data_IF_583417367239
#
_entry.id   IF_583417367239
#
_cell.length_a   1.000
_cell.length_b   1.000
_cell.length_c   1.000
_cell.angle_alpha   90.00
_cell.angle_beta   90.00
_cell.angle_gamma   90.00
#
_symmetry.space_group_name_H-M   'P 1'
#
loop_
_entity.id
_entity.type
_entity.pdbx_description
1 polymer ?
#
# COMPACT_ATOMS: atom_id res chain seq x y z
N UNK A 1 8.02 -16.64 -5.58
CA UNK A 1 8.40 -15.05 -5.57
C UNK A 1 7.28 -14.22 -6.87
N UNK A 2 7.15 -15.77 -7.98
CA UNK A 2 6.39 -15.34 -9.13
C UNK A 2 4.60 -15.27 -8.56
N UNK A 3 4.42 -15.64 -7.92
CA UNK A 3 2.96 -15.81 -7.47
C UNK A 3 2.49 -14.06 -7.28
N UNK A 4 3.56 -12.70 -6.27
CA UNK A 4 2.95 -11.98 -6.08
C UNK A 4 3.44 -10.64 -7.54
N UNK A 5 4.44 -10.94 -8.39
CA UNK A 5 4.67 -10.14 -9.02
C UNK A 5 3.81 -10.19 -10.62
N UNK A 6 2.76 -11.31 -10.82
CA UNK A 6 1.91 -11.74 -11.45
C UNK A 6 0.51 -11.02 -11.33
N UNK A 7 0.06 -10.51 -9.95
CA UNK A 7 -1.11 -10.42 -9.66
C UNK A 7 -1.48 -9.08 -9.31
N UNK A 8 -3.05 -8.79 -10.28
CA UNK A 8 -3.28 -7.19 -10.62
C UNK A 8 -3.48 -6.25 -9.10
N UNK A 9 -2.70 -5.74 -9.24
CA UNK A 9 -3.12 -4.82 -7.86
C UNK A 9 -3.65 -3.29 -8.41
N UNK A 10 -5.08 -3.30 -7.74
CA UNK A 10 -5.63 -2.18 -7.77
C UNK A 10 -5.39 -0.63 -7.05
N UNK A 11 -5.39 0.10 -7.62
CA UNK A 11 -5.15 1.38 -7.07
C UNK A 11 -5.67 2.32 -7.43
N UNK A 12 -5.70 3.80 -6.60
CA UNK A 12 -6.70 4.74 -6.24
C UNK A 12 -5.64 6.21 -5.75
N UNK A 13 -6.00 6.87 -6.76
CA UNK A 13 -5.50 8.13 -6.87
C UNK A 13 -5.97 9.25 -5.34
N UNK A 14 -5.40 9.81 -4.60
CA UNK A 14 -5.62 10.49 -3.71
C UNK A 14 -5.87 11.81 -3.57
N UNK A 15 -5.54 12.29 -5.11
CA UNK A 15 -5.84 13.71 -5.53
C UNK A 15 -6.92 13.75 -6.28
N UNK A 16 -7.36 12.76 -7.48
CA UNK A 16 -8.54 13.17 -8.24
C UNK A 16 -9.14 12.05 -7.93
N UNK A 17 -9.24 10.91 -6.99
CA UNK A 17 -10.13 9.83 -6.25
C UNK A 17 -10.59 8.80 -7.33
N UNK A 18 -10.40 8.89 -8.65
CA UNK A 18 -10.14 7.57 -9.99
C UNK A 18 -9.23 6.78 -9.65
N UNK A 19 -9.59 5.54 -9.87
CA UNK A 19 -9.27 4.18 -9.66
C UNK A 19 -8.27 4.15 -10.82
N UNK A 20 -7.74 2.44 -10.58
CA UNK A 20 -6.55 2.29 -11.98
C UNK A 20 -6.14 1.00 -11.07
N UNK A 21 -6.02 0.13 -11.89
CA UNK A 21 -5.35 -1.45 -11.96
C UNK A 21 -3.92 -1.95 -12.89
N UNK A 22 -3.09 -2.29 -12.73
CA UNK A 22 -1.45 -2.66 -12.77
C UNK A 22 -0.77 -3.77 -12.54
N UNK A 23 -0.01 -4.89 -13.53
CA UNK A 23 0.21 -5.83 -12.56
C UNK A 23 1.29 -5.12 -11.92
N UNK A 24 1.48 -5.86 -10.69
CA UNK A 24 2.49 -5.75 -9.77
C UNK A 24 4.09 -5.71 -10.75
N UNK A 25 3.87 -6.50 -11.49
CA UNK A 25 5.41 -6.47 -12.49
C UNK A 25 5.93 -5.17 -13.31
N UNK A 26 4.68 -4.36 -13.89
CA UNK A 26 4.68 -3.65 -15.04
C UNK A 26 4.44 -2.55 -13.76
N UNK A 27 4.05 -2.19 -12.81
CA UNK A 27 4.53 -0.71 -11.43
C UNK A 27 6.20 -0.77 -11.52
N UNK A 28 6.46 0.80 -12.05
CA UNK A 28 7.94 0.50 -11.33
C UNK A 28 8.66 1.36 -10.64
N UNK A 29 9.53 1.86 -10.28
CA UNK A 29 9.61 3.31 -9.00
C UNK A 29 9.16 4.18 -8.61
N UNK A 30 8.58 4.88 -9.62
CA UNK A 30 7.32 5.66 -9.73
C UNK A 30 6.16 5.71 -10.03
N UNK A 31 5.08 5.49 -9.66
CA UNK A 31 3.67 5.23 -9.46
C UNK A 31 3.14 6.80 -9.82
N UNK A 32 2.52 7.41 -10.90
CA UNK A 32 2.09 8.06 -11.47
C UNK A 32 0.14 8.01 -11.51
N UNK A 33 -1.07 8.72 -11.06
CA UNK A 33 -2.24 8.57 -11.40
C UNK A 33 -2.12 8.81 -13.43
N UNK A 34 -2.86 7.76 -13.88
CA UNK A 34 -3.25 7.73 -15.16
C UNK A 34 -4.14 8.92 -15.77
N UNK A 35 -4.66 9.62 -15.00
CA UNK A 35 -5.51 10.60 -15.16
C UNK A 35 -5.46 11.88 -15.05
N UNK A 36 -4.71 12.11 -14.16
CA UNK A 36 -4.07 13.63 -13.76
C UNK A 36 -2.54 13.58 -13.19
N UNK A 37 -1.69 13.04 -13.63
CA UNK A 37 -0.29 12.55 -13.73
C UNK A 37 0.19 12.50 -12.03
N UNK A 38 -0.83 13.18 -10.78
CA UNK A 38 -0.35 12.92 -9.51
C UNK A 38 0.59 12.03 -8.78
N UNK A 39 1.44 11.91 -8.44
CA UNK A 39 2.17 10.90 -7.48
C UNK A 39 1.35 10.19 -6.51
N UNK A 40 0.46 10.92 -6.10
CA UNK A 40 -0.35 10.65 -4.99
C UNK A 40 -1.26 9.03 -5.12
N UNK A 41 -0.78 8.28 -5.44
CA UNK A 41 -0.99 7.30 -5.58
C UNK A 41 -1.52 5.82 -4.33
N UNK A 42 -2.46 5.66 -4.03
CA UNK A 42 -2.27 4.60 -2.74
C UNK A 42 -3.46 3.23 -3.26
N UNK A 43 -3.96 2.31 -2.87
CA UNK A 43 -3.86 1.59 -3.07
C UNK A 43 -5.83 1.23 -3.21
N UNK A 44 -6.43 0.75 -4.04
CA UNK A 44 -7.64 0.59 -4.15
C UNK A 44 -8.65 0.08 -2.82
N UNK A 45 -8.24 -0.34 -2.14
CA UNK A 45 -9.00 -0.57 -0.50
C UNK A 45 -9.55 0.64 0.24
N UNK A 46 -8.59 2.19 -0.33
CA UNK A 46 -8.78 3.00 0.19
C UNK A 46 -9.82 4.22 -0.44
N UNK A 47 -10.68 3.64 -1.80
CA UNK A 47 -11.23 4.12 -3.11
C UNK A 47 -12.66 4.98 -2.07
N UNK A 48 -13.22 4.17 -1.27
CA UNK A 48 -14.29 4.38 -0.79
C UNK A 48 -14.27 5.95 0.18
N UNK A 49 -13.39 5.99 0.95
CA UNK A 49 -12.92 7.21 1.98
C UNK A 49 -12.48 8.86 1.44
N UNK A 50 -11.36 8.36 -0.02
CA UNK A 50 -11.21 9.16 -0.88
C UNK A 50 -12.11 9.65 -1.92
N UNK A 51 -13.26 8.83 -2.76
CA UNK A 51 -14.23 9.33 -3.32
C UNK A 51 -15.23 10.23 -2.38
N UNK A 52 -15.82 9.58 -1.18
CA UNK A 52 -16.17 10.47 -0.17
C UNK A 52 -15.93 12.26 0.25
N UNK A 53 -14.33 11.88 0.33
CA UNK A 53 -13.73 13.07 0.78
C UNK A 53 -13.59 14.08 -0.67
N UNK A 54 -13.63 13.85 -1.99
CA UNK A 54 -13.32 14.34 -2.90
C UNK A 54 -14.69 14.99 -3.34
N UNK A 55 -16.01 14.48 -2.75
CA UNK A 55 -17.00 14.90 -3.27
C UNK A 55 -17.40 15.88 -1.63
N UNK A 56 -16.21 16.27 -1.05
CA UNK A 56 -16.81 17.63 0.24
C UNK A 56 -17.59 16.97 0.89
N UNK A 57 -17.78 15.65 1.56
CA UNK A 57 -18.60 15.00 2.46
C UNK A 57 -17.90 15.14 3.52
N UNK A 58 -18.71 15.15 4.84
CA UNK A 58 -17.91 14.92 6.52
C UNK A 58 -17.55 13.55 6.05
N UNK A 59 -16.50 13.41 6.58
CA UNK A 59 -15.81 11.96 7.40
C UNK A 59 -15.95 11.86 9.07
N UNK A 60 -16.40 10.62 9.23
CA UNK A 60 -16.75 10.14 10.95
C UNK A 60 -15.17 9.72 11.19
N UNK A 61 -14.72 10.06 12.50
CA UNK A 61 -14.35 9.42 13.17
C UNK A 61 -12.94 8.53 12.96
N UNK A 62 -13.56 7.16 12.32
CA UNK A 62 -13.25 6.15 11.91
C UNK A 62 -12.42 6.43 10.49
N UNK A 63 -13.34 6.73 9.22
CA UNK A 63 -13.03 7.45 8.01
C UNK A 63 -11.65 8.43 7.95
N UNK A 64 -11.81 9.65 9.25
CA UNK A 64 -10.62 10.19 9.19
C UNK A 64 -9.36 9.68 9.35
N UNK A 65 -9.66 8.56 10.35
CA UNK A 65 -8.21 7.41 10.20
C UNK A 65 -8.15 6.86 9.40
N UNK A 66 -8.92 6.16 8.13
CA UNK A 66 -8.82 5.63 7.20
C UNK A 66 -8.53 6.07 5.98
N UNK A 67 -8.35 7.35 6.25
CA UNK A 67 -8.03 8.60 4.90
C UNK A 67 -6.81 9.30 5.25
N UNK A 68 -6.68 9.34 6.58
CA UNK A 68 -4.84 9.11 6.90
C UNK A 68 -4.02 7.91 6.68
N UNK A 69 -4.62 7.31 6.91
CA UNK A 69 -3.73 5.67 6.12
C UNK A 69 -3.45 5.97 5.41
N UNK A 70 -5.16 6.05 4.25
CA UNK A 70 -4.58 6.14 2.21
C UNK A 70 -3.68 7.10 2.38
N UNK A 71 -3.18 8.18 2.99
CA UNK A 71 -2.11 9.11 2.75
C UNK A 71 -0.82 8.53 2.88
N UNK A 72 -0.74 8.10 4.32
CA UNK A 72 0.65 7.29 4.34
C UNK A 72 0.98 6.46 3.50
N UNK A 73 0.10 5.92 2.79
CA UNK A 73 0.55 4.00 2.11
C UNK A 73 1.13 5.17 0.82
N UNK A 74 -0.15 6.35 0.47
CA UNK A 74 0.51 6.89 -0.93
C UNK A 74 1.98 7.72 -0.87
N UNK A 75 2.43 8.15 0.60
CA UNK A 75 3.57 8.49 0.56
C UNK A 75 4.58 7.50 0.46
N UNK A 76 3.80 6.03 1.06
CA UNK A 76 5.42 5.01 1.30
C UNK A 76 5.49 4.49 -0.70
N UNK A 77 4.47 5.01 -1.22
CA UNK A 77 4.31 4.30 -2.86
C UNK A 77 4.84 5.37 -3.74
N UNK A 78 5.14 6.87 -2.88
CA UNK A 78 5.60 8.06 -3.63
C UNK A 78 7.29 7.62 -3.51
N UNK A 79 7.68 7.03 -2.53
CA UNK A 79 9.13 6.82 -1.77
C UNK A 79 9.88 5.55 -2.69
N UNK A 80 8.96 4.59 -2.42
CA UNK A 80 9.35 3.31 -3.03
C UNK A 80 8.80 2.06 -4.00
N UNK A 81 7.86 3.04 -4.46
CA UNK A 81 7.06 2.83 -6.00
C UNK A 81 6.29 1.39 -5.89
N UNK A 82 7.00 0.43 -6.63
CA UNK A 82 6.37 -1.19 -6.88
C UNK A 82 6.77 -1.98 -5.57
N UNK A 83 7.86 -1.55 -4.47
CA UNK A 83 8.13 -2.09 -3.46
C UNK A 83 6.94 -2.24 -2.38
N UNK A 84 6.53 -0.85 -2.14
CA UNK A 84 5.30 -0.28 -1.38
C UNK A 84 4.31 -1.17 -1.53
N UNK A 85 3.85 -1.71 -2.80
CA UNK A 85 2.69 -2.53 -3.77
C UNK A 85 2.74 -3.96 -3.10
N UNK A 86 4.17 -3.81 -3.46
CA UNK A 86 4.28 -5.62 -3.22
C UNK A 86 3.94 -6.17 -1.37
N UNK A 87 4.85 -4.93 -0.55
CA UNK A 87 4.70 -4.87 0.51
C UNK A 87 3.46 -4.97 1.47
N UNK A 88 2.44 -4.10 0.91
CA UNK A 88 0.94 -3.98 1.38
C UNK A 88 -0.05 -5.52 0.89
N UNK A 89 0.18 -5.90 -0.59
CA UNK A 89 0.09 -7.08 -1.04
C UNK A 89 0.30 -8.42 0.21
N UNK A 90 1.46 -8.41 1.11
CA UNK A 90 1.88 -9.35 1.92
C UNK A 90 0.62 -9.34 2.97
N UNK A 91 0.09 -10.53 3.18
CA UNK A 91 -0.73 -10.94 4.39
C UNK A 91 -0.40 -10.54 5.61
N UNK A 92 -1.26 -9.85 6.21
CA UNK A 92 -0.60 -8.88 7.75
C UNK A 92 -0.06 -7.80 8.05
N UNK A 93 0.74 -7.67 6.34
CA UNK A 93 1.17 -6.41 6.41
C UNK A 93 0.70 -4.94 6.75
N UNK A 94 0.66 -3.93 7.72
CA UNK A 94 0.03 -2.97 7.69
C UNK A 94 0.99 -1.43 6.97
N UNK A 95 0.62 -0.46 6.86
CA UNK A 95 1.46 0.64 6.86
C UNK A 95 2.73 0.75 7.54
N UNK A 96 2.55 0.58 8.67
CA UNK A 96 3.86 0.67 9.51
C UNK A 96 4.82 -0.34 9.50
N UNK A 97 4.15 -1.79 9.30
CA UNK A 97 4.81 -2.60 9.34
C UNK A 97 5.99 -2.12 7.94
N UNK A 98 5.36 -2.04 6.58
CA UNK A 98 6.03 -1.82 5.62
C UNK A 98 6.69 -0.80 5.48
N UNK A 99 6.15 0.42 6.17
CA UNK A 99 7.65 1.28 6.30
C UNK A 99 8.33 0.99 6.96
N UNK A 100 8.47 0.59 8.21
CA UNK A 100 9.74 -0.73 8.97
C UNK A 100 10.64 -1.17 7.68
N UNK A 101 9.68 -2.31 7.32
CA UNK A 101 10.47 -2.99 6.51
C UNK A 101 11.69 -1.98 5.07
N UNK A 102 10.71 -1.16 4.21
CA UNK A 102 10.90 -0.25 3.53
C UNK A 102 12.38 0.44 3.67
N UNK A 103 12.04 1.05 4.77
CA UNK A 103 13.36 2.16 5.28
C UNK A 103 14.62 1.16 5.73
N UNK A 104 14.95 -0.10 5.70
CA UNK A 104 16.07 -1.03 6.00
C UNK A 104 16.72 -0.89 4.46
N UNK A 105 18.15 -0.23 4.40
CA UNK A 105 18.85 -0.26 3.25
C UNK A 105 19.73 -1.76 2.63
N UNK A 106 18.43 -1.85 1.93
CA UNK A 106 18.28 -3.49 1.18
C UNK A 106 18.76 -3.21 -0.04
N UNK A 107 20.21 -4.10 -0.28
CA UNK A 107 20.98 -3.74 -1.16
C UNK A 107 20.23 -4.80 -2.65
N UNK A 108 18.98 -5.87 -2.40
CA UNK A 108 18.51 -6.19 -3.60
C UNK A 108 16.64 -6.18 -3.46
N UNK A 109 15.88 -6.44 -4.05
CA UNK A 109 14.62 -6.76 -4.03
C UNK A 109 14.22 -8.48 -3.22
N UNK A 110 15.47 -9.22 -3.46
CA UNK A 110 15.60 -10.75 -2.86
C UNK A 110 15.43 -10.25 -1.08
N UNK A 111 15.95 -9.08 -0.65
CA UNK A 111 16.27 -8.97 0.67
C UNK A 111 15.32 -8.80 0.89
N UNK A 112 14.04 -7.44 0.38
CA UNK A 112 13.08 -6.89 0.58
C UNK A 112 11.92 -8.14 0.62
N UNK A 113 11.49 -9.13 0.37
CA UNK A 113 10.64 -10.33 -0.01
C UNK A 113 11.31 -11.10 1.03
N UNK A 114 12.43 -11.11 1.50
CA UNK A 114 12.79 -12.34 2.33
C UNK A 114 12.12 -11.26 4.33
N UNK A 115 12.47 -10.01 4.16
CA UNK A 115 11.88 -9.18 5.40
C UNK A 115 10.85 -9.02 5.34
N UNK A 116 9.94 -9.36 4.10
CA UNK A 116 8.16 -8.96 3.97
C UNK A 116 7.87 -10.79 4.80
N UNK A 117 8.64 -11.68 4.10
CA UNK A 117 8.26 -13.07 4.45
C UNK A 117 8.66 -13.09 6.37
N UNK A 118 9.31 -12.58 6.81
CA UNK A 118 9.41 -12.24 8.40
C UNK A 118 8.41 -11.89 9.01
N UNK A 119 8.01 -10.60 8.62
CA UNK A 119 7.15 -9.89 8.87
C UNK A 119 5.60 -10.82 8.98
N UNK A 120 5.37 -11.44 7.80
CA UNK A 120 4.15 -12.09 7.93
C UNK A 120 4.13 -13.26 8.88
N UNK A 121 5.44 -14.13 8.92
CA UNK A 121 5.54 -15.00 9.53
C UNK A 121 5.59 -14.71 11.43
N UNK A 122 6.19 -13.45 11.89
CA UNK A 122 5.82 -12.69 13.07
C UNK A 122 4.80 -12.63 13.24
N UNK A 123 3.33 -11.80 12.47
CA UNK A 123 1.97 -11.81 12.46
C UNK A 123 1.29 -12.92 12.87
N UNK A 124 1.46 -13.98 11.47
CA UNK A 124 0.81 -15.13 11.92
C UNK A 124 1.41 -16.10 13.37
N UNK A 125 2.41 -15.56 13.73
CA UNK A 125 2.99 -16.32 15.06
C UNK A 125 2.48 -15.47 16.14
N UNK A 126 2.21 -14.38 16.45
CA UNK A 126 1.13 -13.23 17.09
C UNK A 126 0.33 -13.42 17.58
N UNK A 127 -0.40 -13.53 16.16
CA UNK A 127 -2.05 -13.23 16.04
C UNK A 127 -2.87 -14.31 17.16
N UNK A 128 -2.18 -15.45 17.22
CA UNK A 128 -2.71 -16.86 18.05
C UNK A 128 -2.94 -16.32 19.86
N UNK A 129 -1.90 -15.10 19.87
CA UNK A 129 -2.26 -14.22 21.32
C UNK A 129 -3.01 -13.34 21.17
N UNK A 130 -3.72 -12.87 20.05
CA UNK A 130 -4.36 -11.54 20.03
C UNK A 130 -6.11 -11.77 20.53
N UNK A 131 -5.91 -13.06 20.93
CA UNK A 131 -7.63 -13.42 22.16
C UNK A 131 -6.93 -13.57 22.78
N UNK A 132 -7.15 -12.50 23.68
CA UNK A 132 -6.94 -13.18 25.70
C UNK A 132 -7.57 -11.58 26.29
#
# INVERSE_FOLDING_TARGET
>A
KDGLLSKQARLACAHCAKTFSSKVSELGDHISCPYCSSSQVTLGKYEAVLAKKAGRKALSAAERKTYAEALRVASLISSYGRKTVAAMETYGVGPEAAARVLRKLQKSDEELYRDLLEVQKTFVRTRKYWRA
#
